data_IF_961976665352
#
_entry.id   IF_961976665352
#
_cell.length_a   1.000
_cell.length_b   1.000
_cell.length_c   1.000
_cell.angle_alpha   90.00
_cell.angle_beta   90.00
_cell.angle_gamma   90.00
#
_symmetry.space_group_name_H-M   'P 1'
#
loop_
_entity.id
_entity.type
_entity.pdbx_description
1 polymer ?
#
# COMPACT_ATOMS: atom_id res chain seq x y z
N UNK A 1 -0.16 11.56 -1.43
CA UNK A 1 -1.08 11.67 -2.44
C UNK A 1 -0.57 12.94 -3.31
N UNK A 2 0.24 14.26 -3.02
CA UNK A 2 0.74 15.13 -3.73
C UNK A 2 2.21 14.85 -4.61
N UNK A 3 2.87 14.90 -3.50
CA UNK A 3 4.63 14.22 -3.70
C UNK A 3 4.58 13.44 -5.13
N UNK A 4 3.21 12.40 -5.04
CA UNK A 4 3.42 11.51 -5.97
C UNK A 4 2.54 11.66 -7.26
N UNK A 5 2.24 12.53 -7.03
CA UNK A 5 1.65 12.90 -8.50
C UNK A 5 0.12 11.62 -8.58
N UNK A 6 -0.29 11.31 -7.70
CA UNK A 6 -0.97 10.15 -7.92
C UNK A 6 -2.47 10.32 -8.31
N UNK A 7 -2.95 10.29 -9.31
CA UNK A 7 -4.59 9.80 -9.73
C UNK A 7 -5.67 9.63 -8.93
N UNK A 8 -6.38 10.14 -8.60
CA UNK A 8 -7.68 10.46 -7.71
C UNK A 8 -9.21 10.86 -8.38
N UNK A 9 -9.66 10.00 -7.50
CA UNK A 9 -11.67 10.21 -8.08
C UNK A 9 -12.08 11.25 -6.76
N UNK A 10 -12.53 12.10 -7.00
CA UNK A 10 -13.13 13.15 -5.95
C UNK A 10 -14.71 12.82 -6.48
N UNK A 11 -15.48 12.28 -5.35
CA UNK A 11 -16.93 12.31 -5.58
C UNK A 11 -17.36 13.29 -4.78
N UNK A 12 -18.44 14.05 -5.34
CA UNK A 12 -19.51 15.32 -5.02
C UNK A 12 -20.54 14.50 -4.20
N UNK A 13 -20.96 15.78 -3.28
CA UNK A 13 -22.00 15.34 -2.69
C UNK A 13 -23.53 15.40 -3.41
N UNK A 14 -23.25 15.77 -4.21
CA UNK A 14 -24.52 15.73 -5.34
C UNK A 14 -24.32 14.20 -6.64
N UNK A 15 -22.95 13.56 -6.30
CA UNK A 15 -22.97 12.05 -7.04
C UNK A 15 -21.80 12.51 -8.18
N UNK A 16 -21.52 13.81 -9.00
CA UNK A 16 -20.71 14.11 -9.66
C UNK A 16 -19.33 13.46 -9.19
N UNK A 17 -18.72 12.69 -10.29
CA UNK A 17 -17.47 12.32 -10.41
C UNK A 17 -16.11 13.01 -10.61
N UNK A 18 -15.28 13.67 -10.44
CA UNK A 18 -14.30 14.15 -10.69
C UNK A 18 -12.82 13.50 -10.84
N UNK A 19 -12.16 13.51 -11.65
CA UNK A 19 -10.96 12.80 -11.97
C UNK A 19 -9.92 13.63 -12.49
N UNK A 20 -8.41 13.54 -11.90
CA UNK A 20 -7.66 14.15 -12.08
C UNK A 20 -6.30 14.10 -11.25
N UNK A 21 -5.07 14.87 -10.86
CA UNK A 21 -4.23 14.39 -9.87
C UNK A 21 -4.43 15.75 -9.15
N UNK A 22 -4.22 15.78 -7.79
CA UNK A 22 -4.39 16.80 -6.71
C UNK A 22 -2.55 17.78 -7.02
N UNK A 23 -2.96 18.88 -7.62
CA UNK A 23 -2.16 19.19 -7.65
C UNK A 23 -1.52 20.51 -6.33
N UNK A 24 -2.82 21.45 -5.55
CA UNK A 24 -2.70 21.85 -4.55
C UNK A 24 -3.66 21.65 -3.33
N UNK A 25 -3.45 22.44 -2.03
CA UNK A 25 -4.81 22.46 -1.58
C UNK A 25 -4.26 23.83 -0.55
N UNK A 26 -5.30 23.99 0.28
CA UNK A 26 -5.23 24.92 1.13
C UNK A 26 -6.25 24.11 2.63
N UNK A 27 -6.72 24.85 3.42
CA UNK A 27 -7.75 24.71 4.30
C UNK A 27 -9.26 24.36 3.49
N UNK A 28 -9.44 25.03 2.94
CA UNK A 28 -10.86 25.01 2.04
C UNK A 28 -11.02 24.27 0.78
N UNK A 29 -10.43 24.41 0.06
CA UNK A 29 -9.97 24.09 -1.25
C UNK A 29 -9.02 22.62 -1.50
N UNK A 30 -9.10 22.51 -3.20
CA UNK A 30 -8.21 22.03 -3.55
C UNK A 30 -8.56 22.27 -5.33
N UNK A 31 -6.74 21.83 -5.25
CA UNK A 31 -6.67 22.55 -6.83
C UNK A 31 -6.65 20.87 -7.06
N UNK A 32 -7.55 20.64 -8.07
CA UNK A 32 -7.67 19.21 -9.23
C UNK A 32 -7.18 19.40 -10.61
N UNK A 33 -5.81 18.93 -10.89
CA UNK A 33 -5.56 19.25 -12.59
C UNK A 33 -6.05 17.82 -13.28
N UNK A 34 -6.99 17.84 -14.45
CA UNK A 34 -7.09 17.40 -15.35
C UNK A 34 -5.76 17.70 -16.59
N UNK A 35 -6.72 18.09 -17.99
CA UNK A 35 -6.45 19.36 -19.01
C UNK A 35 -6.02 20.51 -18.29
N UNK A 36 -6.87 20.88 -17.13
CA UNK A 36 -7.00 22.22 -16.84
C UNK A 36 -7.04 21.73 -15.66
N UNK A 37 -6.62 23.05 -14.97
CA UNK A 37 -6.65 23.03 -13.13
C UNK A 37 -7.99 23.94 -12.36
N UNK A 38 -8.54 23.05 -11.82
CA UNK A 38 -9.65 23.56 -11.45
C UNK A 38 -10.04 23.05 -9.63
N UNK A 39 -10.47 24.18 -9.29
CA UNK A 39 -10.77 24.26 -7.95
C UNK A 39 -12.08 24.05 -7.47
N UNK A 40 -11.86 22.75 -5.57
CA UNK A 40 -12.71 21.91 -5.64
C UNK A 40 -13.06 22.27 -4.39
N UNK A 41 -14.46 23.00 -3.82
CA UNK A 41 -14.69 23.44 -2.68
C UNK A 41 -14.88 22.15 -1.56
N UNK A 42 -13.73 22.25 -0.52
CA UNK A 42 -14.33 20.92 0.02
C UNK A 42 -15.94 20.42 0.79
N UNK A 43 -16.35 21.77 1.07
CA UNK A 43 -17.53 20.97 1.25
C UNK A 43 -18.21 20.47 0.47
N UNK A 44 -18.26 20.70 -0.59
CA UNK A 44 -19.15 20.29 -2.26
C UNK A 44 -18.52 18.39 -1.89
N UNK A 45 -17.45 18.26 -1.33
CA UNK A 45 -16.65 16.83 -1.46
C UNK A 45 -17.46 15.73 -0.74
N UNK A 46 -17.90 14.85 -1.00
CA UNK A 46 -18.51 13.75 -0.45
C UNK A 46 -16.82 12.94 0.30
N UNK A 47 -16.38 12.53 -1.10
CA UNK A 47 -14.90 11.02 -0.81
C UNK A 47 -13.94 11.27 -1.72
N UNK A 48 -13.14 11.04 -1.47
CA UNK A 48 -11.56 11.49 -2.19
C UNK A 48 -10.75 10.21 -2.42
N UNK A 49 -10.42 9.15 -3.37
CA UNK A 49 -10.29 8.09 -3.89
C UNK A 49 -9.01 7.99 -4.46
N UNK A 50 -7.61 7.42 -4.01
CA UNK A 50 -6.64 7.39 -5.03
C UNK A 50 -6.44 5.93 -6.16
N UNK A 51 -6.30 6.58 -7.18
CA UNK A 51 -6.60 5.21 -8.26
C UNK A 51 -5.55 3.78 -7.80
N UNK A 52 -4.59 3.97 -6.46
CA UNK A 52 -3.73 3.23 -6.11
C UNK A 52 -3.66 3.56 -4.20
N UNK A 53 -3.37 2.13 -3.89
CA UNK A 53 -2.74 2.28 -2.50
C UNK A 53 -2.03 3.42 -2.49
N UNK A 54 -2.06 4.52 -0.90
CA UNK A 54 -0.64 5.26 -0.66
C UNK A 54 -0.10 4.92 0.41
N UNK A 55 1.13 4.59 0.31
CA UNK A 55 1.79 4.45 1.45
C UNK A 55 2.20 5.49 2.39
N UNK A 56 0.86 5.94 3.79
CA UNK A 56 1.40 6.66 4.60
C UNK A 56 2.40 6.08 5.51
N UNK A 57 3.55 6.52 5.18
CA UNK A 57 4.98 7.18 5.69
C UNK A 57 4.33 7.74 7.34
N UNK A 58 3.67 6.97 8.27
CA UNK A 58 3.79 7.47 9.39
C UNK A 58 4.44 7.32 10.05
N UNK A 59 5.23 8.27 10.02
CA UNK A 59 6.73 8.60 11.42
C UNK A 59 6.25 7.97 12.51
N UNK A 60 6.01 6.95 12.92
CA UNK A 60 6.12 6.27 13.65
C UNK A 60 7.51 5.97 13.92
N UNK A 61 8.31 7.04 14.66
CA UNK A 61 9.34 6.35 15.39
C UNK A 61 9.51 5.68 16.80
N UNK A 62 9.16 4.42 16.35
CA UNK A 62 8.65 3.66 18.10
C UNK A 62 9.44 2.13 17.62
N UNK A 63 10.35 1.62 17.79
CA UNK A 63 11.15 0.88 17.67
C UNK A 63 10.29 -0.73 18.21
N UNK A 64 10.01 -1.25 17.13
CA UNK A 64 9.51 -2.79 17.45
C UNK A 64 11.04 -3.70 17.13
N UNK A 65 11.08 -3.77 18.05
CA UNK A 65 12.54 -5.35 17.86
C UNK A 65 11.71 -6.29 17.38
N UNK A 66 12.95 -6.40 16.34
CA UNK A 66 12.35 -8.16 15.47
C UNK A 66 12.13 -9.37 16.41
N UNK A 67 11.04 -9.99 15.84
CA UNK A 67 10.74 -11.43 16.75
C UNK A 67 11.87 -12.43 16.02
N UNK A 68 12.41 -13.50 16.37
CA UNK A 68 12.52 -14.26 16.43
C UNK A 68 12.72 -15.48 17.91
N UNK A 69 11.86 -16.65 18.23
CA UNK A 69 11.99 -17.19 19.17
C UNK A 69 11.49 -18.41 18.03
N UNK A 70 12.79 -18.99 17.44
CA UNK A 70 12.25 -20.24 17.20
C UNK A 70 13.21 -21.54 18.09
N UNK A 71 12.06 -22.47 18.50
CA UNK A 71 11.78 -23.20 19.53
C UNK A 71 12.28 -24.86 18.60
N UNK A 72 13.35 -25.34 18.26
CA UNK A 72 13.12 -26.62 17.22
C UNK A 72 12.88 -27.77 17.86
N UNK A 73 12.57 -28.56 16.46
CA UNK A 73 13.04 -30.25 16.90
C UNK A 73 11.66 -31.09 15.63
N UNK A 74 12.55 -31.34 14.91
CA UNK A 74 11.85 -32.73 14.52
C UNK A 74 12.77 -33.11 13.70
N UNK A 75 13.25 -34.75 13.83
CA UNK A 75 13.81 -35.37 12.80
C UNK A 75 15.27 -36.01 11.82
N UNK A 76 15.92 -36.55 13.05
CA UNK A 76 16.55 -37.37 12.45
C UNK A 76 16.47 -38.69 11.49
N UNK A 77 17.09 -38.37 10.15
CA UNK A 77 17.26 -39.35 9.16
C UNK A 77 18.63 -40.32 8.82
N UNK A 78 19.07 -41.38 8.93
CA UNK A 78 19.67 -42.03 8.02
C UNK A 78 19.44 -43.39 8.20
N UNK A 79 18.47 -44.11 7.43
CA UNK A 79 19.35 -45.79 7.66
C UNK A 79 18.99 -45.92 6.32
N UNK A 80 20.10 -46.58 5.80
CA UNK A 80 20.90 -46.63 4.11
C UNK A 80 21.24 -48.14 4.56
N UNK A 81 20.11 -49.07 3.49
CA UNK A 81 20.41 -49.63 2.23
C UNK A 81 21.52 -50.89 2.41
N UNK A 82 20.68 -52.46 3.07
CA UNK A 82 20.40 -53.08 1.58
C UNK A 82 22.51 -53.71 0.99
N UNK A 83 21.92 -54.84 1.59
CA UNK A 83 23.39 -56.08 1.10
C UNK A 83 23.29 -56.66 -0.07
N UNK A 84 23.76 -56.76 -0.84
CA UNK A 84 23.25 -57.86 -2.13
C UNK A 84 25.10 -58.26 -2.60
N UNK A 85 25.52 -59.29 -2.64
CA UNK A 85 26.50 -59.96 -3.32
C UNK A 85 26.93 -59.75 -4.84
N UNK A 86 28.14 -59.25 -4.72
CA UNK A 86 28.77 -60.19 -5.85
C UNK A 86 30.13 -60.95 -6.08
N UNK A 87 30.68 -61.68 -6.17
CA UNK A 87 32.03 -62.26 -6.61
C UNK A 87 32.72 -63.56 -5.73
N UNK A 88 32.68 -64.70 -6.43
CA UNK A 88 33.72 -65.79 -5.99
C UNK A 88 34.23 -66.46 -4.96
#
# INVERSE_FOLDING_TARGET
>A
MRRERVPVSIYLVNGIKLQGQIESFDQFVILLKNTVSQMVYKHAISTVVPSRPVSHHSNNAGGGTSNNYHHGSNAQGSGAQQDSEETE
#
